data_IF_428745952202
#
_entry.id   IF_428745952202
#
_cell.length_a   1.000
_cell.length_b   1.000
_cell.length_c   1.000
_cell.angle_alpha   90.00
_cell.angle_beta   90.00
_cell.angle_gamma   90.00
#
_symmetry.space_group_name_H-M   'P 1'
#
loop_
_entity.id
_entity.type
_entity.pdbx_description
1 polymer ?
#
# COMPACT_ATOMS: atom_id res chain seq x y z
N UNK A 1 -15.12 39.07 -7.55
CA UNK A 1 -14.91 37.95 -8.47
C UNK A 1 -15.73 37.25 -8.44
N UNK A 2 -16.94 37.00 -9.25
CA UNK A 2 -17.99 36.02 -9.53
C UNK A 2 -17.58 34.58 -10.25
N UNK A 3 -17.06 33.72 -9.28
CA UNK A 3 -17.47 32.39 -10.23
C UNK A 3 -18.81 32.08 -10.64
N UNK A 4 -18.85 32.24 -11.71
CA UNK A 4 -19.89 31.94 -12.41
C UNK A 4 -19.88 30.26 -12.82
N UNK A 5 -20.16 29.51 -11.55
CA UNK A 5 -20.36 28.18 -12.09
C UNK A 5 -21.94 27.95 -12.83
N UNK A 6 -21.45 27.55 -14.38
CA UNK A 6 -22.10 27.60 -15.09
C UNK A 6 -22.63 26.16 -14.80
N UNK A 7 -24.56 26.25 -14.46
CA UNK A 7 -24.87 25.83 -13.57
C UNK A 7 -26.12 24.67 -15.05
N UNK A 8 -25.96 23.65 -15.37
CA UNK A 8 -26.87 22.59 -16.24
C UNK A 8 -27.66 23.01 -17.02
N UNK A 9 -27.43 24.08 -17.66
CA UNK A 9 -28.43 24.96 -18.55
C UNK A 9 -27.70 25.12 -19.86
N UNK A 10 -26.01 24.94 -20.18
CA UNK A 10 -25.35 25.41 -21.07
C UNK A 10 -24.72 24.16 -21.45
N UNK A 11 -25.43 22.73 -20.84
CA UNK A 11 -24.51 21.55 -21.57
C UNK A 11 -25.35 20.95 -23.00
N UNK A 12 -26.11 21.91 -23.57
CA UNK A 12 -26.93 21.65 -24.83
C UNK A 12 -26.66 22.93 -25.78
N UNK A 13 -25.76 23.82 -25.58
CA UNK A 13 -24.99 24.46 -26.40
C UNK A 13 -23.47 24.48 -26.57
N UNK A 14 -23.27 23.59 -27.48
CA UNK A 14 -21.81 23.01 -28.84
C UNK A 14 -20.59 23.45 -27.96
N UNK A 15 -20.33 23.59 -26.84
CA UNK A 15 -19.03 24.09 -25.65
C UNK A 15 -18.17 22.88 -25.75
N UNK A 16 -17.16 22.83 -26.44
CA UNK A 16 -15.87 21.77 -26.38
C UNK A 16 -15.45 21.90 -24.66
N UNK A 17 -16.13 20.28 -24.18
CA UNK A 17 -15.79 19.91 -22.82
C UNK A 17 -15.18 18.97 -22.66
N UNK A 18 -14.18 19.53 -21.93
CA UNK A 18 -12.51 19.04 -21.36
C UNK A 18 -12.70 17.89 -20.02
N UNK A 19 -12.55 16.83 -20.12
CA UNK A 19 -13.12 15.38 -19.38
C UNK A 19 -11.65 14.74 -19.12
N UNK A 20 -11.12 14.01 -18.01
CA UNK A 20 -10.05 13.43 -17.86
C UNK A 20 -10.30 11.81 -19.08
N UNK A 21 -9.09 11.52 -19.20
CA UNK A 21 -9.00 10.29 -20.15
C UNK A 21 -9.03 9.31 -19.67
N UNK A 22 -10.06 8.36 -19.35
CA UNK A 22 -9.87 7.32 -18.68
C UNK A 22 -9.69 7.00 -17.50
N UNK A 23 -9.97 7.81 -16.71
CA UNK A 23 -9.92 8.16 -15.13
C UNK A 23 -10.04 6.25 -14.48
N UNK A 24 -9.36 4.91 -14.15
CA UNK A 24 -9.62 4.49 -13.43
C UNK A 24 -9.59 3.86 -12.09
N UNK A 25 -9.79 2.68 -11.82
CA UNK A 25 -10.05 2.87 -9.93
C UNK A 25 -7.82 2.53 -9.71
N UNK A 26 -7.03 2.64 -10.47
CA UNK A 26 -5.70 2.69 -10.32
C UNK A 26 -4.92 3.84 -10.95
N UNK A 27 -5.53 4.82 -12.02
CA UNK A 27 -5.28 5.85 -12.55
C UNK A 27 -5.02 6.81 -11.48
N UNK A 28 -4.01 7.26 -11.44
CA UNK A 28 -2.99 7.91 -10.18
C UNK A 28 -3.10 9.33 -10.89
N UNK A 29 -2.98 9.40 -12.32
CA UNK A 29 -2.77 10.65 -13.26
C UNK A 29 -3.20 10.61 -15.07
N UNK A 30 -3.64 11.24 -15.46
CA UNK A 30 -4.58 11.48 -16.53
C UNK A 30 -4.91 12.57 -17.28
N UNK A 31 -4.40 12.90 -18.54
CA UNK A 31 -4.66 13.87 -19.23
C UNK A 31 -5.87 14.33 -19.24
N UNK A 32 -6.24 15.42 -19.71
CA UNK A 32 -7.67 15.67 -19.93
C UNK A 32 -7.62 15.59 -21.35
N UNK A 33 -9.38 15.49 -22.17
CA UNK A 33 -9.08 15.26 -23.41
C UNK A 33 -10.57 15.67 -24.00
N UNK A 34 -10.22 16.62 -25.22
CA UNK A 34 -11.84 17.44 -25.72
C UNK A 34 -12.84 16.24 -25.93
N UNK A 35 -14.01 16.85 -25.24
CA UNK A 35 -15.41 15.57 -25.34
C UNK A 35 -16.72 16.76 -26.56
N UNK A 36 -16.96 16.10 -27.31
CA UNK A 36 -18.26 16.96 -28.02
C UNK A 36 -19.21 15.90 -28.09
N UNK A 37 -20.13 16.29 -27.71
CA UNK A 37 -21.43 15.15 -27.71
C UNK A 37 -21.29 13.83 -27.83
N UNK A 38 -20.59 13.32 -26.53
CA UNK A 38 -20.68 12.02 -26.55
C UNK A 38 -19.36 11.14 -26.86
N UNK A 39 -18.72 12.23 -28.24
CA UNK A 39 -18.14 11.49 -28.94
C UNK A 39 -16.41 12.30 -29.09
N UNK A 40 -15.21 11.58 -28.05
CA UNK A 40 -14.12 11.45 -28.09
C UNK A 40 -13.50 12.29 -29.25
N UNK A 41 -13.01 13.58 -29.36
CA UNK A 41 -11.75 13.94 -30.25
C UNK A 41 -10.56 13.40 -30.12
N UNK A 42 -10.01 12.32 -30.90
CA UNK A 42 -8.71 11.79 -30.74
C UNK A 42 -7.70 12.83 -31.64
N UNK A 43 -7.37 14.09 -30.59
CA UNK A 43 -6.42 14.78 -32.11
C UNK A 43 -6.22 16.31 -31.28
N UNK A 44 -6.65 17.03 -30.12
CA UNK A 44 -6.37 18.39 -29.73
C UNK A 44 -6.07 18.05 -28.26
N UNK A 45 -4.93 18.14 -27.59
CA UNK A 45 -4.67 18.09 -26.48
C UNK A 45 -4.86 19.90 -26.18
N UNK A 46 -5.05 20.66 -26.60
CA UNK A 46 -4.77 22.09 -26.32
C UNK A 46 -5.76 22.95 -25.86
N UNK A 47 -6.20 23.24 -25.58
CA UNK A 47 -7.80 24.22 -24.83
C UNK A 47 -7.53 25.08 -25.15
N UNK A 48 -8.40 25.82 -26.03
CA UNK A 48 -9.32 26.94 -26.59
C UNK A 48 -10.21 28.00 -25.19
N UNK A 49 -9.77 29.17 -25.57
CA UNK A 49 -10.63 29.98 -24.60
C UNK A 49 -11.78 30.00 -24.91
N UNK A 50 -12.42 29.66 -23.64
CA UNK A 50 -14.16 29.19 -23.61
C UNK A 50 -14.30 27.84 -23.17
N UNK A 51 -13.58 27.10 -23.78
CA UNK A 51 -13.44 25.40 -23.65
C UNK A 51 -14.56 25.43 -21.70
N UNK A 52 -14.55 24.38 -21.44
CA UNK A 52 -15.69 23.99 -20.64
C UNK A 52 -14.41 23.13 -19.99
N UNK A 53 -14.58 22.60 -18.86
CA UNK A 53 -13.30 21.97 -17.63
C UNK A 53 -14.58 21.40 -16.96
N UNK A 54 -14.71 19.91 -16.98
CA UNK A 54 -15.55 19.18 -15.76
C UNK A 54 -14.31 18.54 -14.90
N UNK A 55 -14.74 18.59 -13.66
CA UNK A 55 -14.09 18.06 -12.86
C UNK A 55 -15.16 17.03 -11.63
N UNK A 56 -14.86 15.72 -11.98
CA UNK A 56 -15.70 14.93 -11.30
C UNK A 56 -15.37 15.34 -9.65
N UNK A 57 -16.27 14.49 -8.86
CA UNK A 57 -16.12 14.19 -7.45
C UNK A 57 -14.97 13.34 -6.79
N UNK A 58 -14.43 14.08 -6.16
CA UNK A 58 -12.71 13.27 -6.08
C UNK A 58 -11.78 13.09 -7.32
N UNK A 59 -11.91 13.79 -7.70
CA UNK A 59 -10.47 14.55 -9.10
C UNK A 59 -9.89 15.84 -7.97
N UNK A 60 -8.88 16.25 -8.64
CA UNK A 60 -7.78 17.58 -8.77
C UNK A 60 -7.66 17.85 -10.07
N UNK A 61 -7.88 18.75 -10.52
CA UNK A 61 -7.68 19.17 -11.87
C UNK A 61 -7.06 20.63 -11.83
N UNK A 62 -5.55 20.18 -13.06
CA UNK A 62 -5.02 21.32 -12.95
C UNK A 62 -4.49 21.66 -14.32
N UNK A 63 -4.86 22.90 -14.70
CA UNK A 63 -4.51 23.90 -15.85
C UNK A 63 -2.81 24.25 -16.04
N UNK A 64 -2.53 23.38 -16.85
CA UNK A 64 -0.87 23.42 -17.21
C UNK A 64 -0.30 24.38 -18.71
N UNK A 65 0.22 25.62 -18.55
CA UNK A 65 0.70 26.49 -19.82
C UNK A 65 2.62 25.97 -19.82
N UNK A 66 2.91 25.72 -20.72
CA UNK A 66 4.13 25.36 -21.46
C UNK A 66 5.10 24.62 -19.87
N UNK A 67 4.37 23.93 -19.69
CA UNK A 67 4.98 23.08 -18.52
C UNK A 67 4.48 23.57 -16.80
N UNK A 68 4.40 25.13 -16.76
CA UNK A 68 3.67 25.50 -15.45
C UNK A 68 2.33 25.37 -15.01
N UNK A 69 2.25 24.87 -13.69
CA UNK A 69 0.73 24.91 -13.24
C UNK A 69 0.16 26.12 -13.15
N UNK A 70 -0.48 26.88 -14.00
CA UNK A 70 -1.14 28.28 -14.04
C UNK A 70 -2.37 28.18 -13.39
N UNK A 71 -3.33 26.80 -12.84
CA UNK A 71 -4.48 27.32 -12.32
C UNK A 71 -4.97 25.30 -11.89
N UNK A 72 -6.08 25.49 -10.63
CA UNK A 72 -6.10 24.30 -10.42
C UNK A 72 -7.65 24.55 -9.41
N UNK A 73 -8.16 23.23 -9.44
CA UNK A 73 -9.13 22.95 -8.55
C UNK A 73 -9.41 21.81 -8.25
N UNK A 74 -9.99 20.96 -7.15
CA UNK A 74 -11.29 19.97 -6.49
C UNK A 74 -12.05 20.18 -6.11
N UNK A 75 -12.76 21.35 -6.45
CA UNK A 75 -14.46 21.76 -6.35
C UNK A 75 -15.09 20.67 -7.22
N UNK A 76 -15.85 20.05 -7.37
CA UNK A 76 -16.45 19.10 -8.48
C UNK A 76 -17.35 20.25 -9.52
N UNK A 77 -17.15 20.25 -10.79
CA UNK A 77 -18.07 21.43 -11.52
C UNK A 77 -17.58 21.67 -13.39
N UNK A 78 -18.07 22.94 -13.69
CA UNK A 78 -17.60 22.59 -14.47
C UNK A 78 -17.33 23.79 -14.86
N UNK A 79 -16.17 24.50 -15.10
CA UNK A 79 -15.23 25.99 -14.93
C UNK A 79 -15.17 26.22 -16.92
N UNK A 80 -15.46 27.41 -16.83
CA UNK A 80 -15.01 27.96 -18.30
C UNK A 80 -13.55 28.31 -18.15
N UNK A 81 -12.52 28.37 -19.12
CA UNK A 81 -11.47 28.72 -19.37
C UNK A 81 -11.45 30.16 -20.11
N UNK A 82 -10.68 30.83 -18.94
CA UNK A 82 -10.74 32.37 -19.63
C UNK A 82 -9.20 32.78 -19.70
N UNK A 83 -9.03 33.06 -21.20
CA UNK A 83 -7.01 33.25 -21.13
C UNK A 83 -6.93 34.70 -20.75
N UNK A 84 -8.40 35.50 -20.94
CA UNK A 84 -7.82 37.35 -20.82
C UNK A 84 -7.50 37.82 -19.06
N UNK A 85 -7.80 36.46 -18.18
CA UNK A 85 -8.04 36.88 -16.71
C UNK A 85 -6.71 36.25 -16.52
N UNK A 86 -6.43 37.13 -15.10
CA UNK A 86 -5.25 37.22 -14.50
C UNK A 86 -5.37 35.36 -13.56
N UNK A 87 -4.00 34.46 -13.67
CA UNK A 87 -4.43 33.19 -12.82
C UNK A 87 -4.82 33.50 -11.69
N UNK A 88 -5.50 32.35 -11.49
CA UNK A 88 -6.45 32.41 -9.73
C UNK A 88 -7.79 31.97 -9.90
N UNK A 89 -8.50 31.79 -10.90
CA UNK A 89 -10.03 31.57 -11.02
C UNK A 89 -10.10 30.40 -10.51
N UNK A 90 -10.07 29.35 -9.94
CA UNK A 90 -10.25 27.92 -9.50
C UNK A 90 -9.64 27.81 -8.10
N UNK A 91 -9.20 28.85 -7.33
CA UNK A 91 -8.67 28.27 -6.34
C UNK A 91 -9.81 28.60 -5.73
N UNK A 92 -10.44 27.12 -5.08
CA UNK A 92 -11.27 26.98 -4.08
C UNK A 92 -10.92 26.87 -2.54
N UNK A 93 -11.20 25.90 -1.87
CA UNK A 93 -10.88 26.07 -0.03
C UNK A 93 -9.96 24.43 -0.29
N UNK A 94 -8.90 24.64 -0.39
CA UNK A 94 -8.42 23.71 -0.65
C UNK A 94 -7.17 24.14 0.83
N UNK A 95 -6.42 22.75 1.17
CA UNK A 95 -5.80 22.67 2.47
C UNK A 95 -4.60 23.74 2.10
N UNK A 96 -3.84 24.19 2.99
CA UNK A 96 -2.97 25.44 2.84
C UNK A 96 -1.76 24.54 2.80
N UNK A 97 -0.94 23.43 3.06
CA UNK A 97 -0.49 22.58 2.40
C UNK A 97 -0.19 22.69 0.99
N UNK A 98 -1.24 22.65 0.58
CA UNK A 98 -1.62 22.71 -1.27
C UNK A 98 -1.41 24.24 -1.72
N UNK A 99 -1.67 25.02 -1.07
CA UNK A 99 -1.40 26.28 -1.94
C UNK A 99 -0.31 26.70 -1.77
N UNK A 100 0.63 26.73 -0.45
CA UNK A 100 1.76 26.72 -0.46
C UNK A 100 3.03 26.02 -1.13
N UNK A 101 2.49 24.47 -1.76
CA UNK A 101 3.25 23.79 -2.69
C UNK A 101 2.85 24.49 -4.17
N UNK A 102 1.96 24.69 -4.24
CA UNK A 102 1.76 26.09 -5.51
C UNK A 102 2.42 27.30 -5.86
N UNK A 103 2.78 27.92 -4.70
CA UNK A 103 3.40 29.60 -4.40
C UNK A 103 4.92 28.68 -5.17
N UNK A 104 5.32 27.64 -4.80
CA UNK A 104 6.75 27.27 -5.04
C UNK A 104 7.05 26.69 -5.76
N UNK A 105 5.91 26.30 -6.98
CA UNK A 105 5.92 25.62 -8.09
C UNK A 105 5.59 26.95 -9.33
N UNK A 106 5.19 28.09 -8.93
CA UNK A 106 4.86 29.17 -9.54
C UNK A 106 5.88 29.83 -10.14
N UNK A 107 6.91 29.88 -10.25
CA UNK A 107 8.26 30.63 -10.18
C UNK A 107 8.85 30.10 -11.42
N UNK A 108 8.39 30.70 -12.63
CA UNK A 108 9.42 30.62 -14.23
C UNK A 108 8.90 30.76 -15.26
N UNK A 109 9.45 31.75 -15.60
CA UNK A 109 9.22 32.10 -17.03
C UNK A 109 8.14 32.21 -18.26
N UNK A 110 7.71 33.51 -18.88
CA UNK A 110 7.12 33.39 -20.00
C UNK A 110 7.21 32.29 -21.55
N UNK A 111 6.37 31.88 -21.86
CA UNK A 111 6.53 30.73 -23.42
C UNK A 111 4.96 30.69 -23.68
N UNK A 112 5.37 30.32 -25.16
CA UNK A 112 4.15 30.41 -26.02
C UNK A 112 3.21 29.14 -25.60
N UNK A 113 2.01 29.48 -25.25
CA UNK A 113 0.58 28.96 -25.29
C UNK A 113 0.31 27.62 -25.34
N UNK A 114 0.29 26.19 -24.88
CA UNK A 114 0.09 24.89 -25.17
C UNK A 114 -0.60 24.85 -23.71
N UNK A 115 -1.66 25.28 -23.77
CA UNK A 115 -2.76 24.72 -22.64
C UNK A 115 -3.22 23.40 -22.55
N UNK A 116 -2.81 22.54 -21.64
CA UNK A 116 -3.22 21.66 -21.31
C UNK A 116 -3.97 21.27 -19.75
N UNK A 117 -5.17 20.44 -19.72
CA UNK A 117 -5.51 19.55 -18.44
C UNK A 117 -5.23 18.83 -18.25
N UNK A 118 -4.93 18.61 -16.44
CA UNK A 118 -4.30 16.98 -16.12
C UNK A 118 -5.22 16.94 -14.63
N UNK A 119 -5.59 15.74 -14.48
CA UNK A 119 -6.57 15.17 -13.38
C UNK A 119 -5.57 14.23 -12.16
N UNK A 120 -5.77 14.56 -11.32
CA UNK A 120 -5.26 13.35 -10.54
C UNK A 120 -6.36 13.07 -9.58
N UNK A 121 -6.22 11.74 -9.36
CA UNK A 121 -6.92 10.71 -8.49
C UNK A 121 -7.21 11.10 -7.08
N UNK A 122 -8.04 11.35 -6.48
CA UNK A 122 -8.26 11.84 -5.31
C UNK A 122 -8.95 10.78 -3.95
N UNK A 123 -9.50 9.68 -4.93
CA UNK A 123 -9.86 8.51 -4.26
C UNK A 123 -8.87 8.04 -3.27
N UNK A 124 -9.04 6.82 -2.56
CA UNK A 124 -8.16 5.69 -2.38
C UNK A 124 -8.26 4.55 -3.58
N UNK A 125 -6.83 4.54 -3.87
CA UNK A 125 -6.64 3.36 -4.53
C UNK A 125 -6.23 2.35 -3.95
N UNK A 126 -6.89 1.26 -4.10
CA UNK A 126 -7.00 0.10 -4.04
C UNK A 126 -6.23 -1.12 -4.61
N UNK A 127 -6.27 -1.99 -3.29
CA UNK A 127 -5.51 -3.45 -3.92
C UNK A 127 -3.88 -3.28 -4.89
N UNK A 128 -3.22 -2.33 -4.61
CA UNK A 128 -1.90 -2.45 -4.84
C UNK A 128 -1.16 -3.67 -4.25
N UNK A 129 -0.67 -4.56 -4.44
CA UNK A 129 -0.04 -5.67 -4.23
C UNK A 129 1.63 -5.33 -3.95
N UNK A 130 1.92 -5.86 -2.80
CA UNK A 130 2.97 -6.16 -2.33
C UNK A 130 3.85 -7.91 -1.88
N UNK A 131 4.63 -8.18 -1.80
CA UNK A 131 5.13 -9.78 -1.12
C UNK A 131 6.81 -9.23 -0.94
N UNK A 132 7.53 -9.66 0.38
CA UNK A 132 8.35 -9.75 0.70
C UNK A 132 9.44 -10.67 0.08
N UNK A 133 10.23 -10.27 -1.13
CA UNK A 133 11.53 -10.91 -1.23
C UNK A 133 12.08 -11.24 -0.66
N UNK A 134 12.99 -10.49 0.38
CA UNK A 134 13.77 -11.24 1.75
C UNK A 134 12.42 -11.39 2.46
N UNK A 135 13.47 -12.55 3.69
CA UNK A 135 12.00 -12.66 4.76
C UNK A 135 12.76 -10.99 6.14
N UNK A 136 11.27 -10.60 6.65
CA UNK A 136 11.34 -9.58 7.31
C UNK A 136 11.70 -10.30 8.89
N UNK A 137 12.82 -9.79 9.26
CA UNK A 137 13.14 -10.55 10.53
C UNK A 137 12.82 -9.64 11.96
N UNK A 138 12.12 -9.99 12.87
CA UNK A 138 11.83 -9.64 14.27
C UNK A 138 12.05 -10.49 15.19
N UNK A 139 11.95 -9.65 16.50
CA UNK A 139 12.40 -10.27 17.64
C UNK A 139 10.82 -10.84 18.33
N UNK A 140 10.71 -12.40 18.43
CA UNK A 140 9.17 -12.65 19.04
C UNK A 140 9.68 -12.95 20.68
N UNK A 141 8.73 -12.21 21.24
CA UNK A 141 9.35 -12.02 22.86
C UNK A 141 8.71 -13.37 23.49
N UNK A 142 7.39 -14.01 22.70
CA UNK A 142 6.66 -15.27 23.14
C UNK A 142 8.03 -16.35 23.20
N UNK A 143 8.77 -16.28 21.82
CA UNK A 143 9.79 -17.93 21.42
C UNK A 143 11.08 -17.51 22.01
N UNK A 144 11.30 -16.04 22.23
CA UNK A 144 12.40 -15.23 22.87
C UNK A 144 13.31 -15.83 21.95
N UNK A 145 12.93 -15.60 20.45
CA UNK A 145 14.38 -15.83 19.51
C UNK A 145 13.65 -14.69 18.31
N UNK A 146 14.81 -14.42 17.09
CA UNK A 146 14.54 -13.67 16.24
C UNK A 146 14.26 -14.86 15.01
N UNK A 147 13.02 -14.27 14.73
CA UNK A 147 12.27 -15.13 13.48
C UNK A 147 12.23 -14.48 12.45
N UNK A 148 12.23 -15.31 11.06
CA UNK A 148 12.31 -14.59 9.96
C UNK A 148 10.45 -14.94 8.81
N UNK A 149 10.04 -14.37 8.27
CA UNK A 149 9.11 -14.30 7.80
C UNK A 149 8.67 -13.46 6.58
N UNK A 150 8.19 -14.18 5.67
CA UNK A 150 7.81 -14.04 4.24
C UNK A 150 6.14 -13.16 4.46
N UNK A 151 5.81 -12.60 3.87
CA UNK A 151 4.37 -11.70 3.93
C UNK A 151 4.33 -11.61 2.61
N UNK A 152 2.97 -11.75 2.09
CA UNK A 152 2.11 -10.65 0.91
C UNK A 152 1.05 -10.11 1.05
N UNK A 153 -0.14 -9.54 0.17
CA UNK A 153 -1.08 -8.89 0.14
C UNK A 153 -1.24 -7.49 -0.37
N UNK A 154 -2.00 -6.94 0.03
CA UNK A 154 -2.25 -5.32 -0.55
C UNK A 154 -2.63 -4.22 0.72
N UNK A 155 -2.58 -3.07 0.00
CA UNK A 155 -2.45 -2.18 0.88
C UNK A 155 -3.33 -0.65 -0.41
N UNK A 156 -3.75 0.04 0.06
CA UNK A 156 -3.95 1.55 -0.41
C UNK A 156 -3.74 3.05 -0.04
N UNK A 157 -3.54 3.52 -0.96
CA UNK A 157 -2.96 4.99 -0.97
C UNK A 157 -4.00 5.86 -1.24
N UNK A 158 -4.23 7.10 -0.52
CA UNK A 158 -4.64 8.21 -1.23
C UNK A 158 -3.86 9.23 -1.25
N UNK A 159 -4.06 9.95 -2.17
CA UNK A 159 -3.23 11.48 -2.71
C UNK A 159 -3.73 12.27 -1.98
N UNK A 160 -3.25 12.95 -1.06
CA UNK A 160 -3.58 14.25 -0.33
C UNK A 160 -2.64 15.65 -0.19
N UNK A 161 -1.79 15.59 -0.72
CA UNK A 161 -1.09 16.70 -1.63
C UNK A 161 -0.70 16.43 -2.88
N UNK A 162 -1.95 16.76 -4.04
CA UNK A 162 -1.78 16.85 -5.36
C UNK A 162 -0.78 17.15 -6.16
N UNK A 163 -0.33 18.44 -5.77
CA UNK A 163 0.40 19.38 -6.70
C UNK A 163 1.88 18.89 -6.21
N UNK A 164 2.13 18.40 -5.06
CA UNK A 164 3.72 17.51 -4.33
C UNK A 164 3.57 16.29 -5.41
N UNK A 165 2.68 15.59 -4.84
CA UNK A 165 2.50 14.27 -6.20
C UNK A 165 2.63 14.25 -7.67
N UNK A 166 2.23 15.62 -8.39
CA UNK A 166 2.48 15.82 -9.37
C UNK A 166 4.19 15.93 -9.77
N UNK A 167 4.56 17.16 -8.74
CA UNK A 167 6.11 17.27 -8.81
C UNK A 167 6.66 16.00 -8.87
N UNK A 168 6.41 15.45 -7.75
CA UNK A 168 7.42 14.38 -7.33
C UNK A 168 7.30 12.93 -7.94
N UNK A 169 6.05 12.73 -8.39
CA UNK A 169 5.68 11.54 -8.57
C UNK A 169 5.46 11.12 -9.89
N UNK A 170 5.03 12.22 -10.94
CA UNK A 170 4.64 11.90 -11.83
C UNK A 170 5.41 12.12 -12.93
N UNK A 171 6.15 11.33 -14.20
CA UNK A 171 7.10 11.11 -14.83
C UNK A 171 6.34 12.64 -15.88
N UNK A 172 7.46 13.31 -15.91
CA UNK A 172 7.01 15.22 -16.54
C UNK A 172 6.35 14.65 -17.82
N UNK A 173 6.92 13.73 -19.04
CA UNK A 173 6.21 13.57 -19.98
C UNK A 173 5.19 12.50 -20.36
N UNK A 174 4.32 12.04 -19.02
CA UNK A 174 3.46 11.29 -18.93
C UNK A 174 1.90 11.84 -19.49
N UNK A 175 1.23 11.31 -20.24
CA UNK A 175 -0.09 11.69 -20.66
C UNK A 175 -1.35 10.63 -19.49
N UNK A 176 -1.03 10.05 -19.29
CA UNK A 176 -1.55 8.81 -18.16
C UNK A 176 -0.57 8.17 -16.68
N UNK A 177 -0.72 7.96 -16.08
CA UNK A 177 0.24 7.26 -15.37
C UNK A 177 -0.79 5.91 -14.27
N UNK A 178 -0.65 4.82 -14.13
CA UNK A 178 -0.80 3.83 -13.55
C UNK A 178 -0.07 3.74 -11.97
N UNK A 179 -1.02 3.38 -10.96
CA UNK A 179 -0.28 3.05 -9.35
C UNK A 179 1.24 2.69 -10.07
N UNK A 180 0.53 1.17 -10.77
CA UNK A 180 1.97 0.01 -11.21
C UNK A 180 2.88 0.89 -11.49
N UNK A 181 2.92 1.24 -12.67
CA UNK A 181 3.89 2.73 -13.53
C UNK A 181 4.94 3.23 -12.25
N UNK A 182 4.36 3.35 -11.33
CA UNK A 182 5.37 4.23 -9.85
C UNK A 182 5.69 3.21 -8.74
N UNK A 183 4.60 2.19 -8.80
CA UNK A 183 5.03 1.37 -7.26
C UNK A 183 5.99 0.62 -7.04
N UNK A 184 7.17 0.02 -8.66
CA UNK A 184 8.08 -0.19 -8.08
C UNK A 184 9.35 0.35 -7.28
N UNK A 185 9.00 1.77 -7.49
CA UNK A 185 9.97 2.57 -6.68
C UNK A 185 9.71 2.68 -5.66
N UNK A 186 8.18 2.93 -4.96
CA UNK A 186 8.08 3.00 -3.77
C UNK A 186 7.92 1.78 -2.61
N UNK A 187 8.01 0.69 -3.45
CA UNK A 187 7.92 -0.87 -2.88
C UNK A 187 8.88 -0.84 -1.85
N UNK A 188 10.33 -0.61 -1.93
CA UNK A 188 11.32 -0.50 -1.41
C UNK A 188 10.94 -0.07 -0.01
N UNK A 189 10.79 1.63 -0.22
CA UNK A 189 10.40 2.43 0.92
C UNK A 189 8.90 1.60 1.73
N UNK A 190 8.08 1.01 1.60
CA UNK A 190 6.61 0.41 1.88
C UNK A 190 7.58 -1.00 2.49
N UNK A 191 8.40 -1.93 2.29
CA UNK A 191 8.50 -2.55 2.93
C UNK A 191 9.81 -2.53 3.49
N UNK A 192 10.30 -1.67 3.78
CA UNK A 192 11.06 -1.00 4.81
C UNK A 192 9.99 -0.23 6.04
N UNK A 193 9.17 0.37 5.85
CA UNK A 193 8.23 0.78 6.40
C UNK A 193 7.19 -0.71 7.23
N UNK A 194 7.12 -1.30 6.69
CA UNK A 194 6.36 -2.75 6.67
C UNK A 194 7.35 -3.85 7.82
N UNK A 195 8.80 -3.59 7.61
CA UNK A 195 9.26 -4.27 8.60
C UNK A 195 9.51 -3.85 10.11
N UNK A 196 9.76 -2.05 10.07
CA UNK A 196 9.75 -1.49 11.30
C UNK A 196 8.33 -1.41 11.74
N UNK A 197 7.32 -1.26 11.10
CA UNK A 197 6.20 -1.27 11.87
C UNK A 197 5.68 -2.89 12.76
N UNK A 198 6.26 -4.25 11.95
CA UNK A 198 6.01 -5.50 12.52
C UNK A 198 7.27 -5.77 13.49
N UNK A 199 8.08 -4.66 13.55
CA UNK A 199 9.18 -4.97 14.70
C UNK A 199 8.58 -4.07 15.83
N UNK A 200 8.11 -2.57 15.70
CA UNK A 200 7.10 -2.03 16.66
C UNK A 200 6.36 -2.82 17.38
N UNK A 201 4.98 -3.87 16.08
CA UNK A 201 3.84 -4.58 16.91
C UNK A 201 4.51 -5.94 17.94
N UNK A 202 5.85 -6.54 17.17
CA UNK A 202 6.37 -6.91 18.18
C UNK A 202 7.10 -6.35 19.54
N UNK A 203 7.16 -5.71 19.36
CA UNK A 203 8.52 -4.73 20.85
C UNK A 203 6.73 -4.59 21.86
N UNK A 204 5.61 -3.89 21.38
CA UNK A 204 4.67 -3.67 21.50
C UNK A 204 3.41 -4.98 22.46
N UNK A 205 4.27 -6.01 22.16
CA UNK A 205 4.08 -7.29 22.24
C UNK A 205 2.46 -8.40 21.86
N UNK A 206 2.42 -7.81 20.71
CA UNK A 206 1.66 -8.24 19.56
C UNK A 206 2.72 -9.36 18.72
N UNK A 207 1.49 -10.94 18.86
CA UNK A 207 1.88 -11.46 18.13
C UNK A 207 1.95 -11.56 16.79
N UNK A 208 2.86 -11.64 15.77
CA UNK A 208 2.97 -11.34 14.31
C UNK A 208 2.34 -12.47 14.03
N UNK A 209 1.84 -13.74 14.51
CA UNK A 209 1.09 -15.04 13.50
C UNK A 209 -0.52 -14.12 13.63
N UNK A 210 -0.77 -13.43 14.34
CA UNK A 210 -1.82 -13.04 14.19
C UNK A 210 -1.97 -11.42 13.49
N UNK A 211 -1.16 -10.90 12.60
CA UNK A 211 -1.17 -10.07 12.13
C UNK A 211 -1.86 -10.06 10.78
N UNK A 212 -2.50 -10.99 10.00
CA UNK A 212 -2.98 -11.06 9.58
C UNK A 212 -4.42 -10.92 9.33
N UNK A 213 -4.80 -11.17 10.87
CA UNK A 213 -5.95 -10.61 11.36
C UNK A 213 -6.15 -9.29 12.15
N UNK A 214 -5.05 -8.48 12.25
CA UNK A 214 -4.77 -7.70 12.42
C UNK A 214 -4.87 -6.30 11.93
N UNK A 215 -5.05 -6.55 10.59
CA UNK A 215 -5.17 -5.77 9.00
C UNK A 215 -5.20 -3.86 9.93
N UNK A 216 -6.45 -3.91 10.65
CA UNK A 216 -6.28 -2.21 11.43
C UNK A 216 -5.59 -1.68 11.66
N UNK A 217 -4.65 -2.55 12.95
CA UNK A 217 -3.99 -2.63 13.70
C UNK A 217 -2.43 -2.02 13.13
N UNK A 218 -2.03 -3.31 12.11
CA UNK A 218 -0.95 -3.45 11.37
C UNK A 218 -1.04 -1.75 10.27
N UNK A 219 -2.29 -1.32 9.89
CA UNK A 219 -2.28 0.05 9.28
C UNK A 219 -2.08 1.08 9.95
N UNK A 220 -2.01 0.94 10.94
CA UNK A 220 -1.75 2.30 11.98
C UNK A 220 -0.83 2.49 12.00
N UNK A 221 0.30 1.09 12.44
CA UNK A 221 1.44 1.11 12.44
C UNK A 221 2.22 1.52 11.40
N UNK A 222 1.93 1.06 9.88
CA UNK A 222 2.35 1.79 9.07
C UNK A 222 2.32 2.89 8.50
N UNK A 223 0.99 3.41 8.77
CA UNK A 223 0.93 5.05 9.09
C UNK A 223 1.60 5.36 9.81
N UNK A 224 1.53 5.61 10.98
CA UNK A 224 2.68 6.20 12.04
C UNK A 224 4.26 5.95 11.56
N UNK A 225 4.49 4.91 10.95
CA UNK A 225 5.96 4.78 10.25
C UNK A 225 6.31 5.39 8.63
N UNK A 226 5.31 5.95 8.18
CA UNK A 226 5.79 6.28 6.80
C UNK A 226 5.22 7.78 6.56
N UNK A 227 3.55 7.76 6.89
CA UNK A 227 2.49 8.89 6.72
C UNK A 227 3.38 10.34 6.82
N UNK A 228 4.08 10.56 7.91
CA UNK A 228 4.81 12.16 7.69
C UNK A 228 5.84 12.22 6.21
N UNK A 229 6.56 11.30 6.51
CA UNK A 229 7.59 11.01 5.04
C UNK A 229 6.84 10.90 4.05
N UNK A 230 6.03 10.15 4.05
CA UNK A 230 5.25 10.49 2.68
C UNK A 230 4.73 11.53 1.87
N UNK A 231 3.71 12.24 2.67
CA UNK A 231 3.00 13.23 3.01
C UNK A 231 4.43 14.48 2.76
N UNK A 232 5.20 14.73 3.37
CA UNK A 232 6.07 15.28 3.60
C UNK A 232 6.93 15.37 1.74
N UNK A 233 7.12 14.32 1.23
CA UNK A 233 7.78 14.26 -0.02
C UNK A 233 7.24 13.59 -1.19
N UNK A 234 6.42 12.86 -1.07
CA UNK A 234 5.55 12.40 -2.50
C UNK A 234 3.76 12.91 -2.02
N UNK A 235 3.14 13.43 -1.16
CA UNK A 235 2.09 13.91 -1.29
C UNK A 235 0.71 12.55 -1.56
N UNK A 236 1.62 11.38 -0.34
CA UNK A 236 0.33 10.52 -0.59
C UNK A 236 0.60 9.68 0.96
N UNK A 237 -0.42 8.77 1.15
CA UNK A 237 -0.56 8.69 2.60
C UNK A 237 -0.85 7.26 2.67
N UNK A 238 -0.57 6.20 3.42
CA UNK A 238 -1.08 5.11 3.35
C UNK A 238 -2.83 5.17 4.26
N UNK A 239 -3.60 4.45 3.87
CA UNK A 239 -5.42 4.04 3.84
C UNK A 239 -5.40 2.64 4.75
N UNK A 240 -5.28 1.70 4.44
CA UNK A 240 -5.14 0.04 5.32
C UNK A 240 -3.73 -0.86 4.26
N UNK A 241 -3.33 -1.40 5.32
CA UNK A 241 -2.67 -2.89 4.60
C UNK A 241 -3.41 -3.77 5.40
N UNK A 242 -3.42 -4.38 4.56
CA UNK A 242 -3.75 -5.96 4.85
C UNK A 242 -2.86 -6.94 3.86
N UNK A 243 -2.40 -8.38 5.05
CA UNK A 243 -1.73 -9.10 5.04
C UNK A 243 -2.86 -10.48 4.54
N UNK A 244 -2.09 -11.09 3.23
CA UNK A 244 -3.01 -12.01 2.79
C UNK A 244 -2.54 -13.04 3.39
N UNK A 245 -1.17 -13.72 3.39
CA UNK A 245 -0.57 -14.51 4.09
C UNK A 245 1.13 -14.59 4.86
N UNK A 246 1.10 -15.05 5.71
CA UNK A 246 2.39 -15.22 6.19
C UNK A 246 3.10 -16.31 6.48
N UNK A 247 4.32 -16.56 6.28
CA UNK A 247 4.99 -17.75 6.02
C UNK A 247 6.31 -17.65 6.97
N UNK A 248 6.65 -18.41 7.64
CA UNK A 248 8.52 -18.50 8.05
C UNK A 248 9.21 -19.04 7.23
N UNK A 249 10.44 -18.72 7.81
CA UNK A 249 11.25 -19.70 6.44
C UNK A 249 11.50 -20.85 7.78
N UNK A 250 12.22 -21.72 7.11
CA UNK A 250 12.68 -23.07 7.74
C UNK A 250 13.50 -23.16 8.87
N UNK A 251 14.52 -22.40 9.01
CA UNK A 251 14.65 -22.33 10.46
C UNK A 251 13.91 -21.75 11.34
N UNK A 252 13.09 -20.96 11.45
CA UNK A 252 11.80 -20.14 12.30
C UNK A 252 10.98 -21.46 12.44
N UNK A 253 10.49 -21.95 11.26
CA UNK A 253 9.33 -23.16 12.21
C UNK A 253 10.22 -24.13 12.43
N UNK A 254 11.31 -24.40 12.52
CA UNK A 254 11.65 -25.27 13.23
C UNK A 254 11.88 -24.80 14.58
N UNK A 255 12.28 -23.68 15.38
CA UNK A 255 12.26 -22.89 16.21
C UNK A 255 11.12 -22.85 17.02
N UNK A 256 10.00 -22.87 16.24
CA UNK A 256 8.22 -22.68 16.71
C UNK A 256 7.77 -24.02 17.22
N UNK A 257 8.52 -24.96 16.51
CA UNK A 257 8.19 -26.28 16.67
C UNK A 257 8.78 -27.16 17.56
N UNK A 258 10.03 -27.18 18.01
CA UNK A 258 10.85 -27.07 19.02
C UNK A 258 10.17 -26.72 20.06
N UNK A 259 9.67 -25.33 20.59
CA UNK A 259 9.64 -24.72 21.30
C UNK A 259 7.71 -25.06 21.88
N UNK A 260 6.94 -25.34 20.85
CA UNK A 260 5.74 -26.10 20.51
C UNK A 260 5.79 -27.42 21.75
N UNK A 261 6.64 -28.39 21.03
CA UNK A 261 6.91 -29.72 21.71
C UNK A 261 7.39 -29.63 23.14
N UNK A 262 8.37 -28.73 23.22
CA UNK A 262 8.79 -28.24 24.97
C UNK A 262 7.79 -27.99 25.53
N UNK A 263 7.24 -26.87 25.44
CA UNK A 263 6.03 -26.53 26.00
C UNK A 263 4.86 -27.51 26.22
N UNK A 264 4.28 -28.64 25.05
CA UNK A 264 3.37 -29.90 25.43
C UNK A 264 4.18 -30.79 26.17
N UNK A 265 6.06 -30.94 26.23
CA UNK A 265 6.26 -31.77 27.20
C UNK A 265 6.24 -31.01 28.92
N UNK A 266 6.04 -29.91 28.95
CA UNK A 266 5.74 -29.84 30.26
C UNK A 266 4.55 -29.71 31.10
N UNK A 267 3.42 -30.14 30.33
CA UNK A 267 2.26 -30.66 30.77
C UNK A 267 2.64 -31.81 31.35
N UNK A 268 2.30 -32.66 32.50
CA UNK A 268 2.70 -33.99 32.57
C UNK A 268 2.02 -34.81 32.23
N UNK A 269 0.68 -34.70 31.43
CA UNK A 269 -0.83 -35.91 31.49
C UNK A 269 -0.24 -35.70 29.50
N UNK A 270 0.08 -34.85 29.17
CA UNK A 270 0.48 -34.79 27.53
C UNK A 270 2.12 -35.36 27.20
N UNK A 271 2.89 -35.34 28.46
CA UNK A 271 4.16 -36.05 28.58
C UNK A 271 3.79 -37.95 28.51
N UNK A 272 3.35 -37.81 29.66
CA UNK A 272 2.77 -39.15 29.79
C UNK A 272 2.33 -39.98 28.33
N UNK A 273 1.00 -38.88 28.05
CA UNK A 273 0.20 -39.73 26.95
C UNK A 273 1.80 -40.21 25.56
N UNK A 274 2.88 -39.28 25.35
CA UNK A 274 3.50 -39.21 24.30
C UNK A 274 4.45 -40.35 24.87
N UNK A 275 4.82 -40.16 25.99
CA UNK A 275 5.85 -41.40 26.19
C UNK A 275 5.33 -42.86 25.75
N UNK A 276 4.76 -43.04 26.06
CA UNK A 276 3.66 -44.33 25.96
C UNK A 276 3.61 -44.88 24.50
N UNK A 277 2.74 -43.33 23.68
CA UNK A 277 2.74 -43.88 22.35
C UNK A 277 4.13 -43.51 22.04
N UNK A 278 5.47 -43.37 22.20
CA UNK A 278 6.52 -43.26 21.57
C UNK A 278 7.15 -44.96 21.90
N UNK A 279 7.00 -45.18 22.93
CA UNK A 279 6.84 -46.75 23.37
C UNK A 279 6.30 -47.83 22.88
N UNK A 280 5.30 -47.47 22.64
CA UNK A 280 4.30 -48.05 21.52
C UNK A 280 4.60 -48.41 19.93
N UNK A 281 5.19 -47.48 19.78
CA UNK A 281 5.86 -47.44 17.90
C UNK A 281 7.59 -47.58 17.93
N UNK A 282 8.21 -47.62 19.29
CA UNK A 282 9.56 -48.49 19.19
C UNK A 282 8.92 -50.11 19.06
N UNK A 283 8.22 -50.15 20.37
CA UNK A 283 7.67 -52.28 20.39
C UNK A 283 7.17 -52.31 18.69
N UNK A 284 6.35 -51.63 17.91
CA UNK A 284 5.98 -52.04 16.81
C UNK A 284 6.87 -51.60 15.78
N UNK A 285 7.90 -51.29 15.75
CA UNK A 285 9.18 -51.26 14.75
C UNK A 285 10.21 -52.53 15.38
N UNK A 286 10.14 -52.76 16.28
CA UNK A 286 11.21 -54.04 17.14
C UNK A 286 10.30 -55.22 16.63
N UNK A 287 9.36 -55.52 16.64
CA UNK A 287 8.55 -56.60 16.31
C UNK A 287 8.42 -56.66 14.74
N UNK A 288 8.25 -55.42 14.04
CA UNK A 288 8.77 -55.49 12.15
C UNK A 288 9.92 -56.09 12.30
N UNK A 289 10.71 -55.92 13.10
CA UNK A 289 11.93 -56.37 12.74
C UNK A 289 13.05 -57.48 13.23
N UNK A 290 12.67 -58.57 12.06
CA UNK A 290 13.01 -59.78 12.91
C UNK A 290 14.78 -59.93 13.31
N UNK A 291 15.06 -59.14 12.73
CA UNK A 291 16.53 -59.58 13.35
C UNK A 291 17.48 -58.87 14.61
N UNK A 292 16.13 -57.84 14.78
CA UNK A 292 16.84 -56.88 15.84
C UNK A 292 15.90 -56.86 17.10
N UNK A 293 14.94 -57.61 17.45
CA UNK A 293 13.71 -58.09 18.72
C UNK A 293 14.86 -58.21 20.01
N UNK A 294 15.57 -58.46 19.75
CA UNK A 294 16.41 -58.99 21.15
C UNK A 294 17.65 -57.84 21.83
N UNK A 295 18.05 -57.28 20.85
CA UNK A 295 18.97 -55.82 21.06
C UNK A 295 18.02 -54.49 21.21
N UNK A 296 16.17 -54.55 21.27
CA UNK A 296 15.59 -53.63 21.15
C UNK A 296 15.20 -53.81 22.48
N UNK A 297 14.73 -54.72 22.87
CA UNK A 297 14.42 -55.16 24.63
C UNK A 297 15.11 -54.74 25.54
N UNK A 298 17.09 -54.75 25.35
CA UNK A 298 18.14 -54.32 26.32
C UNK A 298 18.02 -52.81 26.50
N UNK A 299 17.78 -51.80 25.32
CA UNK A 299 17.61 -51.13 25.29
C UNK A 299 16.56 -50.20 25.93
N UNK A 300 15.34 -51.15 25.96
CA UNK A 300 14.12 -50.44 26.80
C UNK A 300 14.32 -50.75 28.39
N UNK A 301 15.37 -51.84 28.29
CA UNK A 301 14.87 -52.40 30.38
C UNK A 301 16.49 -51.12 30.66
N UNK A 302 17.41 -50.69 29.59
CA UNK A 302 17.99 -49.79 30.02
C UNK A 302 17.60 -48.07 30.41
N UNK A 303 16.78 -48.04 29.53
CA UNK A 303 15.93 -46.88 29.54
C UNK A 303 15.36 -46.69 30.98
N UNK A 304 14.66 -47.84 31.26
CA UNK A 304 13.60 -48.05 32.31
C UNK A 304 14.59 -47.76 33.65
N UNK A 305 15.79 -48.56 33.78
CA UNK A 305 16.69 -48.75 34.82
C UNK A 305 17.19 -47.13 34.98
N UNK A 306 17.18 -46.01 34.23
CA UNK A 306 17.99 -45.10 34.17
C UNK A 306 16.71 -43.59 34.51
N UNK A 307 15.34 -43.89 34.14
CA UNK A 307 14.34 -43.45 34.75
C UNK A 307 13.82 -43.38 36.16
N UNK A 308 14.22 -44.56 36.32
CA UNK A 308 13.74 -45.08 37.95
C UNK A 308 14.44 -44.88 39.05
N UNK A 309 15.85 -44.28 39.06
CA UNK A 309 16.45 -43.86 39.86
C UNK A 309 17.03 -42.29 40.59
N UNK A 310 15.85 -41.61 40.20
CA UNK A 310 15.61 -39.99 40.47
C UNK A 310 14.41 -39.50 40.72
N UNK A 311 13.78 -40.77 42.15
CA UNK A 311 12.91 -39.91 42.99
C UNK A 311 13.92 -40.05 44.77
#
# INVERSE_FOLDING_TARGET
>A
AAVNAVHGSFADQWLETVEPYEMGEHTVFTEGILVRKGQNKKGSQTISNGSVIHVYDNQFMMLVDGGKIIDYTAEPGYFTVDQSSSPSMFIGSLDAAVKDTFERLKFGGQTPHEQRVFYINLQEIKGIKFGTRNPVNYFDQFYNAELFLRAHGSYSIRIVDPLRFYAEAVPRNASRVEIEDINEQYMNEFLEGLQSSINQMAADGIRISFAASKSAELSRYMADAMDESWRAMRGMEIQSVAIASLSYDEASQKLIQMRNEGAMMSDPSIREGYVQGAMARSMEKAAANPNGAMNGFMGVQMGMNAFGSSF
#
